data_IF_101197856099
#
_entry.id   IF_101197856099
#
_cell.length_a   1.000
_cell.length_b   1.000
_cell.length_c   1.000
_cell.angle_alpha   90.00
_cell.angle_beta   90.00
_cell.angle_gamma   90.00
#
_symmetry.space_group_name_H-M   'P 1'
#
loop_
_entity.id
_entity.type
_entity.pdbx_description
1 polymer ?
#
# COMPACT_ATOMS: atom_id res chain seq x y z
N UNK A 1 60.60 -19.90 16.98
CA UNK A 1 59.13 -20.56 17.31
C UNK A 1 58.77 -21.68 16.49
N UNK A 2 59.04 -22.99 17.00
CA UNK A 2 58.60 -24.01 16.18
C UNK A 2 57.07 -23.44 15.84
N UNK A 3 56.45 -23.93 14.81
CA UNK A 3 55.20 -24.21 14.53
C UNK A 3 54.95 -25.51 14.07
N UNK A 4 53.90 -25.78 14.60
CA UNK A 4 53.23 -27.19 14.43
C UNK A 4 52.82 -27.58 13.30
N UNK A 5 53.05 -26.86 12.63
CA UNK A 5 52.81 -27.26 10.53
C UNK A 5 54.65 -27.37 9.91
N UNK A 6 55.50 -27.33 10.82
CA UNK A 6 57.15 -28.25 10.22
C UNK A 6 57.74 -27.01 9.50
N UNK A 7 56.83 -25.74 9.21
CA UNK A 7 57.73 -24.52 8.76
C UNK A 7 57.77 -22.95 9.70
N UNK A 8 59.23 -22.54 9.01
CA UNK A 8 59.11 -21.09 9.70
C UNK A 8 59.36 -20.01 8.79
N UNK A 9 58.25 -18.88 9.23
CA UNK A 9 58.24 -17.93 8.87
C UNK A 9 59.20 -16.94 8.39
N UNK A 10 60.39 -16.10 8.12
CA UNK A 10 61.04 -15.29 7.86
C UNK A 10 60.75 -13.84 7.82
N UNK A 11 61.80 -12.72 8.25
CA UNK A 11 61.28 -11.47 7.97
C UNK A 11 61.05 -11.67 5.96
N UNK A 12 60.30 -10.74 5.57
CA UNK A 12 60.15 -10.47 3.98
C UNK A 12 59.84 -11.24 3.47
N UNK A 13 58.47 -12.13 4.26
CA UNK A 13 57.94 -13.19 3.78
C UNK A 13 58.58 -14.31 2.81
N UNK A 14 59.34 -14.70 3.68
CA UNK A 14 60.06 -15.91 3.35
C UNK A 14 59.89 -17.36 4.26
N UNK A 15 58.98 -18.22 3.36
CA UNK A 15 58.89 -19.68 4.30
C UNK A 15 60.33 -20.03 4.42
N UNK A 16 60.64 -20.91 5.33
CA UNK A 16 61.27 -21.96 5.18
C UNK A 16 61.09 -23.21 5.93
N UNK A 17 60.80 -24.32 5.23
CA UNK A 17 60.53 -25.38 5.30
C UNK A 17 61.21 -26.67 5.37
N UNK A 18 61.12 -27.49 6.45
CA UNK A 18 62.24 -28.62 7.03
C UNK A 18 61.48 -29.85 6.69
N UNK A 19 62.31 -30.61 6.29
CA UNK A 19 61.60 -32.55 5.71
C UNK A 19 63.15 -33.39 6.54
N UNK A 20 62.28 -34.57 6.86
CA UNK A 20 63.56 -35.46 7.16
C UNK A 20 63.36 -36.46 6.23
N UNK A 21 64.66 -36.76 5.51
CA UNK A 21 64.89 -37.37 4.29
C UNK A 21 66.00 -38.37 4.99
N UNK A 22 66.45 -39.74 4.18
CA UNK A 22 66.84 -40.83 4.56
C UNK A 22 68.54 -40.67 4.22
N UNK A 23 69.09 -40.16 5.54
CA UNK A 23 70.62 -40.12 5.59
C UNK A 23 70.37 -38.30 6.00
N UNK A 24 69.70 -37.53 6.39
CA UNK A 24 69.67 -36.15 6.90
C UNK A 24 68.21 -35.42 7.09
N UNK A 25 68.55 -34.24 6.36
CA UNK A 25 67.29 -33.20 6.47
C UNK A 25 67.40 -32.57 5.40
N UNK A 26 66.82 -32.34 4.67
CA UNK A 26 66.26 -31.10 3.58
C UNK A 26 65.80 -30.23 3.82
N UNK A 27 66.20 -28.75 3.64
CA UNK A 27 65.66 -27.53 3.92
C UNK A 27 65.40 -26.75 2.03
N UNK A 28 64.12 -26.22 2.38
CA UNK A 28 64.01 -25.49 0.97
C UNK A 28 63.31 -24.07 1.65
N UNK A 29 63.44 -22.84 1.00
CA UNK A 29 62.99 -21.48 0.86
C UNK A 29 62.05 -21.21 -0.28
N UNK A 30 60.94 -20.62 0.28
CA UNK A 30 60.23 -20.09 -0.52
C UNK A 30 59.82 -18.52 -0.64
N UNK A 31 60.19 -17.78 -1.65
CA UNK A 31 59.68 -16.55 -1.37
C UNK A 31 58.09 -16.42 -1.43
N UNK A 32 57.25 -15.60 -0.56
CA UNK A 32 55.79 -15.73 -0.35
C UNK A 32 55.40 -14.45 -0.14
N UNK A 33 56.66 -12.94 -0.76
CA UNK A 33 56.58 -11.88 -0.65
C UNK A 33 55.33 -11.23 -1.25
N UNK A 34 55.29 -11.88 -3.25
CA UNK A 34 54.25 -11.00 -3.65
C UNK A 34 52.52 -11.93 -3.42
N UNK A 35 53.29 -12.84 -2.80
CA UNK A 35 51.49 -13.61 -2.60
C UNK A 35 50.77 -13.33 -1.12
N UNK A 36 51.70 -12.63 -0.31
CA UNK A 36 51.04 -11.74 0.84
C UNK A 36 50.87 -10.64 0.84
N UNK A 37 51.83 -9.65 -0.15
CA UNK A 37 51.04 -8.56 -0.82
C UNK A 37 49.66 -8.55 -1.63
N UNK A 38 49.41 -9.64 -2.76
CA UNK A 38 48.08 -9.54 -2.65
C UNK A 38 47.09 -10.23 -2.19
N UNK A 39 47.24 -11.03 -0.99
CA UNK A 39 46.62 -11.14 0.12
C UNK A 39 46.10 -10.03 1.13
N UNK A 40 46.56 -8.91 0.98
CA UNK A 40 46.86 -8.02 1.55
C UNK A 40 45.70 -6.72 0.97
N UNK A 41 45.99 -6.39 -0.27
CA UNK A 41 45.43 -6.04 -1.15
C UNK A 41 43.85 -6.77 -1.54
N UNK A 42 43.81 -7.58 -1.96
CA UNK A 42 42.40 -8.17 -1.66
C UNK A 42 41.48 -8.01 -0.57
N UNK A 43 42.30 -8.55 0.77
CA UNK A 43 41.52 -8.07 2.02
C UNK A 43 40.85 -6.50 2.20
N UNK A 44 42.29 -5.76 1.84
CA UNK A 44 41.38 -4.41 1.78
C UNK A 44 40.08 -4.58 0.65
N UNK A 45 40.30 -4.86 -0.51
CA UNK A 45 39.27 -4.91 -1.88
C UNK A 45 37.90 -5.18 -1.58
N UNK A 46 37.84 -6.61 -0.55
CA UNK A 46 36.98 -6.91 -0.09
C UNK A 46 36.47 -6.16 1.17
N UNK A 47 37.16 -5.73 2.19
CA UNK A 47 36.29 -4.68 3.17
C UNK A 47 35.83 -3.82 2.07
N UNK A 48 36.44 -2.54 1.46
CA UNK A 48 35.73 -1.75 0.46
C UNK A 48 34.78 -2.29 -0.24
N UNK A 49 34.42 -3.60 -0.87
CA UNK A 49 33.40 -4.14 -1.31
C UNK A 49 32.15 -4.55 -0.37
N UNK A 50 32.23 -5.00 1.12
CA UNK A 50 31.34 -4.97 1.83
C UNK A 50 30.95 -3.56 2.24
N UNK A 51 31.61 -2.68 2.33
CA UNK A 51 31.38 -1.50 3.12
C UNK A 51 30.08 -0.85 2.43
N UNK A 52 30.52 -1.09 0.38
CA UNK A 52 29.68 -0.85 -0.19
C UNK A 52 28.71 -1.26 -0.67
N UNK A 53 28.43 -2.43 -0.34
CA UNK A 53 27.38 -3.02 -0.70
C UNK A 53 26.75 -2.87 0.57
N UNK A 54 26.78 -2.64 1.71
CA UNK A 54 25.99 -1.57 2.79
C UNK A 54 25.47 -0.82 3.07
N UNK A 55 26.02 0.44 2.24
CA UNK A 55 25.18 1.41 1.62
C UNK A 55 24.30 1.10 0.19
N UNK A 56 24.93 0.35 -0.59
CA UNK A 56 23.60 0.18 -0.96
C UNK A 56 22.56 -0.65 -1.01
N UNK A 57 22.78 -1.26 0.30
CA UNK A 57 21.24 -2.34 0.63
C UNK A 57 20.57 -0.88 1.66
N UNK A 58 21.55 0.14 2.08
CA UNK A 58 20.51 1.29 3.05
C UNK A 58 19.72 2.16 1.85
N UNK A 59 20.10 2.31 0.64
CA UNK A 59 19.88 3.15 -0.59
C UNK A 59 19.29 2.52 -0.94
N UNK A 60 18.33 1.65 -1.10
CA UNK A 60 17.40 0.47 -1.51
C UNK A 60 16.65 0.87 -0.77
N UNK A 61 16.41 0.12 0.37
CA UNK A 61 15.68 0.71 1.50
C UNK A 61 15.13 1.63 1.83
N UNK A 62 15.62 2.97 1.94
CA UNK A 62 15.28 4.51 2.03
C UNK A 62 14.60 4.58 0.48
N UNK A 63 14.96 4.35 -0.58
CA UNK A 63 14.64 4.67 -1.82
C UNK A 63 13.08 3.77 -1.85
N UNK A 64 13.18 2.76 -1.03
CA UNK A 64 12.14 1.91 -1.68
C UNK A 64 10.86 2.67 -0.37
N UNK A 65 11.20 2.83 0.81
CA UNK A 65 10.43 4.05 1.91
C UNK A 65 9.74 5.28 1.14
N UNK A 66 11.03 5.66 0.08
CA UNK A 66 10.08 7.08 -0.56
C UNK A 66 9.57 7.00 -1.31
N UNK A 67 9.45 5.88 -2.02
CA UNK A 67 8.45 5.74 -3.17
C UNK A 67 7.30 4.98 -2.82
N UNK A 68 7.21 4.47 -1.37
CA UNK A 68 5.95 3.79 -0.65
C UNK A 68 5.19 4.88 -0.19
N UNK A 69 5.90 5.79 0.23
CA UNK A 69 5.39 7.54 1.17
C UNK A 69 4.63 8.18 -0.34
N UNK A 70 5.85 8.22 -1.65
CA UNK A 70 5.08 9.02 -2.45
C UNK A 70 3.48 8.64 -3.06
N UNK A 71 3.62 7.66 -3.40
CA UNK A 71 2.45 6.63 -3.65
C UNK A 71 1.39 6.73 -2.39
N UNK A 72 1.68 6.28 -1.32
CA UNK A 72 0.63 6.67 -0.53
C UNK A 72 -0.21 8.54 -0.56
N UNK A 73 0.90 9.49 -0.83
CA UNK A 73 0.48 10.71 -1.02
C UNK A 73 -0.50 10.83 -2.11
N UNK A 74 0.34 10.52 -2.89
CA UNK A 74 -0.65 10.80 -4.27
C UNK A 74 -2.13 10.08 -4.36
N UNK A 75 -2.26 8.69 -3.57
CA UNK A 75 -3.58 8.37 -3.39
C UNK A 75 -4.23 8.75 -2.34
N UNK A 76 -3.44 10.01 -1.45
CA UNK A 76 -4.40 10.79 -0.42
C UNK A 76 -4.79 11.94 -1.30
N UNK A 77 -4.32 12.65 -2.16
CA UNK A 77 -4.34 13.71 -2.59
C UNK A 77 -5.43 13.70 -3.70
N UNK A 78 -5.26 12.25 -4.31
CA UNK A 78 -6.64 11.60 -5.36
C UNK A 78 -7.96 11.75 -4.28
N UNK A 79 -8.14 10.88 -3.26
CA UNK A 79 -8.90 10.90 -2.52
C UNK A 79 -9.50 12.16 -1.99
N UNK A 80 -8.83 12.97 -1.89
CA UNK A 80 -9.38 14.39 -1.26
C UNK A 80 -9.78 15.64 -2.63
N UNK A 81 -9.52 15.30 -3.85
CA UNK A 81 -9.55 15.98 -4.53
C UNK A 81 -11.24 15.53 -5.32
N UNK A 82 -11.47 14.17 -5.32
CA UNK A 82 -12.51 13.17 -5.59
C UNK A 82 -13.82 13.66 -4.46
N UNK A 83 -13.52 13.69 -3.35
CA UNK A 83 -14.30 13.86 -2.31
C UNK A 83 -14.48 15.03 -1.43
N UNK A 84 -14.04 16.11 -1.68
CA UNK A 84 -13.50 17.64 -1.13
C UNK A 84 -14.93 17.86 -1.08
N UNK A 85 -15.91 18.24 -2.13
CA UNK A 85 -17.28 18.55 -1.62
C UNK A 85 -17.96 18.00 -1.05
N UNK A 86 -18.04 16.47 -0.54
CA UNK A 86 -19.20 15.99 0.26
C UNK A 86 -18.19 16.05 2.14
N UNK A 87 -16.90 16.11 1.80
CA UNK A 87 -16.17 16.63 2.83
C UNK A 87 -16.53 17.90 3.50
N UNK A 88 -16.47 18.77 2.79
CA UNK A 88 -17.38 20.51 3.32
C UNK A 88 -18.75 20.42 3.66
N UNK A 89 -19.77 19.83 3.13
CA UNK A 89 -20.78 19.58 3.28
C UNK A 89 -20.96 18.83 4.44
N UNK A 90 -19.76 17.80 5.16
CA UNK A 90 -20.13 17.06 6.39
C UNK A 90 -19.43 18.34 6.95
N UNK A 91 -18.93 19.03 7.07
CA UNK A 91 -18.16 19.83 8.01
C UNK A 91 -18.99 20.78 8.15
N UNK A 92 -19.69 21.23 7.49
CA UNK A 92 -20.41 22.45 7.66
C UNK A 92 -21.67 21.87 8.61
N UNK A 93 -22.12 20.65 8.08
CA UNK A 93 -23.62 19.94 8.89
C UNK A 93 -23.27 19.42 10.20
N UNK A 94 -21.95 19.32 10.78
CA UNK A 94 -21.07 18.97 12.11
C UNK A 94 -21.48 19.85 13.08
N UNK A 95 -20.46 21.46 12.29
CA UNK A 95 -20.91 22.81 13.05
C UNK A 95 -22.27 23.20 13.16
N UNK A 96 -23.06 23.01 12.26
CA UNK A 96 -24.62 23.17 12.36
C UNK A 96 -25.32 22.32 13.78
N UNK A 97 -24.93 20.80 13.56
CA UNK A 97 -25.22 19.89 14.45
C UNK A 97 -24.68 20.41 15.89
N UNK A 98 -23.19 20.96 16.13
CA UNK A 98 -22.91 21.73 17.85
C UNK A 98 -24.09 22.53 17.88
N UNK A 99 -23.93 23.74 16.85
CA UNK A 99 -24.82 25.03 17.20
C UNK A 99 -26.16 24.96 17.59
N UNK A 100 -27.19 24.00 16.83
CA UNK A 100 -28.27 24.15 17.13
C UNK A 100 -29.04 23.25 18.48
N UNK A 101 -29.68 23.94 18.88
CA UNK A 101 -30.08 23.18 20.37
C UNK A 101 -31.78 22.75 20.00
N UNK A 102 -32.30 22.76 18.93
CA UNK A 102 -33.61 22.24 18.47
C UNK A 102 -33.25 20.48 17.75
N UNK A 103 -34.30 19.85 18.28
CA UNK A 103 -33.89 18.42 18.08
C UNK A 103 -34.31 18.09 16.81
N UNK A 104 -35.40 18.27 16.35
CA UNK A 104 -35.69 18.20 14.94
C UNK A 104 -34.80 18.24 13.91
N UNK A 105 -33.85 19.51 13.89
CA UNK A 105 -32.83 20.15 13.42
C UNK A 105 -31.88 18.95 13.47
N UNK A 106 -31.25 18.80 14.57
CA UNK A 106 -30.05 18.02 14.80
C UNK A 106 -30.88 16.08 14.36
N UNK A 107 -31.78 15.97 14.70
CA UNK A 107 -32.18 15.07 13.84
C UNK A 107 -32.38 14.50 12.40
N UNK A 108 -32.39 15.97 11.27
CA UNK A 108 -32.36 15.95 10.39
C UNK A 108 -30.86 16.02 9.30
N UNK A 109 -29.84 16.86 10.40
CA UNK A 109 -28.62 17.37 10.31
C UNK A 109 -27.85 15.56 10.24
N UNK A 110 -27.96 14.48 11.49
CA UNK A 110 -27.19 13.55 11.68
C UNK A 110 -28.26 12.31 10.89
N UNK A 111 -29.35 12.33 9.70
CA UNK A 111 -29.56 11.53 9.09
C UNK A 111 -28.65 11.74 7.19
N UNK A 112 -28.51 13.02 7.16
CA UNK A 112 -27.47 13.66 6.31
C UNK A 112 -26.56 13.21 6.34
N UNK A 113 -25.81 13.13 7.32
CA UNK A 113 -24.81 12.72 8.20
C UNK A 113 -24.21 11.75 7.65
N UNK A 114 -25.25 10.38 8.22
CA UNK A 114 -25.26 9.00 7.93
C UNK A 114 -25.26 8.97 6.54
N UNK A 115 -26.32 9.25 6.16
CA UNK A 115 -26.14 8.85 4.44
C UNK A 115 -24.89 9.30 3.59
N UNK A 116 -24.66 10.08 3.83
CA UNK A 116 -23.13 11.09 2.80
C UNK A 116 -22.03 10.39 3.62
N UNK A 117 -21.87 10.03 4.53
CA UNK A 117 -20.64 9.47 5.04
C UNK A 117 -20.71 8.16 4.92
N UNK A 118 -21.63 7.55 4.48
CA UNK A 118 -21.64 6.08 4.02
C UNK A 118 -21.31 6.28 2.57
N UNK A 119 -21.78 7.10 1.76
CA UNK A 119 -21.22 7.15 0.44
C UNK A 119 -20.11 7.55 0.60
N UNK A 120 -19.46 8.39 0.95
CA UNK A 120 -18.33 8.85 1.09
C UNK A 120 -17.31 7.77 1.33
N UNK A 121 -17.60 6.88 2.69
CA UNK A 121 -16.60 5.67 3.24
C UNK A 121 -16.54 4.67 1.80
N UNK A 122 -17.84 4.58 0.81
CA UNK A 122 -17.83 3.08 0.02
C UNK A 122 -17.10 3.97 -1.33
N UNK A 123 -17.09 5.45 -1.73
CA UNK A 123 -16.50 5.94 -2.65
C UNK A 123 -15.24 6.00 -2.30
N UNK A 124 -14.85 5.87 -1.37
CA UNK A 124 -13.08 6.19 -1.05
C UNK A 124 -12.60 4.78 -1.46
N UNK A 125 -12.78 3.33 -0.59
CA UNK A 125 -13.02 1.97 -1.34
C UNK A 125 -12.94 1.53 -2.83
N UNK A 126 -13.79 2.17 -3.17
CA UNK A 126 -13.84 2.06 -4.47
C UNK A 126 -12.61 2.69 -5.34
N UNK A 127 -12.40 3.68 -4.92
CA UNK A 127 -11.24 4.55 -5.46
C UNK A 127 -9.76 3.91 -5.28
N UNK A 128 -9.74 3.25 -4.44
CA UNK A 128 -8.36 2.52 -3.43
C UNK A 128 -8.59 1.17 -4.64
N UNK A 129 -9.55 0.43 -4.64
CA UNK A 129 -9.86 -0.31 -5.66
C UNK A 129 -9.21 -0.72 -7.35
N UNK A 130 -9.68 0.39 -7.48
CA UNK A 130 -9.30 1.14 -9.20
C UNK A 130 -8.17 1.28 -9.08
N UNK A 131 -7.34 1.96 -8.07
CA UNK A 131 -5.64 2.27 -8.03
C UNK A 131 -5.10 0.62 -8.02
N UNK A 132 -5.83 -0.35 -7.77
CA UNK A 132 -5.22 -1.84 -7.13
C UNK A 132 -5.54 -2.10 -8.73
N UNK A 133 -6.43 -3.39 -8.63
CA UNK A 133 -6.74 -4.24 -9.56
C UNK A 133 -7.98 -3.33 -10.51
N UNK A 134 -8.55 -2.65 -10.10
CA UNK A 134 -9.14 -1.89 -11.20
C UNK A 134 -10.75 -2.72 -11.57
N UNK A 135 -10.81 -3.85 -11.18
CA UNK A 135 -12.19 -4.98 -11.08
C UNK A 135 -12.91 -4.81 -9.55
N UNK A 136 -14.13 -4.76 -9.82
CA UNK A 136 -14.81 -5.09 -8.28
C UNK A 136 -15.91 -6.48 -8.70
N UNK A 137 -16.10 -7.55 -7.82
CA UNK A 137 -16.87 -8.05 -7.91
C UNK A 137 -17.61 -7.86 -7.56
N UNK A 138 -18.72 -8.71 -7.98
CA UNK A 138 -20.44 -8.82 -7.82
C UNK A 138 -20.77 -8.89 -6.34
N UNK A 139 -20.00 -9.49 -5.66
CA UNK A 139 -20.28 -9.66 -4.30
C UNK A 139 -20.27 -8.29 -3.48
N UNK A 140 -18.85 -7.78 -3.36
CA UNK A 140 -18.52 -6.43 -3.23
C UNK A 140 -19.42 -5.28 -3.17
N UNK A 141 -19.65 -5.14 -4.37
CA UNK A 141 -20.83 -4.08 -5.09
C UNK A 141 -22.40 -4.55 -4.55
N UNK A 142 -22.81 -5.51 -4.17
CA UNK A 142 -23.73 -5.65 -3.67
C UNK A 142 -23.83 -5.44 -2.27
N UNK A 143 -22.78 -6.02 -1.49
CA UNK A 143 -22.20 -5.56 -0.15
C UNK A 143 -22.41 -4.37 -0.09
N UNK A 144 -21.87 -3.51 -0.58
CA UNK A 144 -21.36 -1.79 -0.84
C UNK A 144 -23.00 -1.09 -0.60
N UNK A 145 -23.80 -1.40 -1.70
CA UNK A 145 -25.19 -1.22 -2.23
C UNK A 145 -25.97 -1.63 -0.92
N UNK A 146 -26.23 -2.57 -0.19
CA UNK A 146 -27.03 -2.96 0.98
C UNK A 146 -26.69 -2.27 1.84
N UNK A 147 -25.13 -2.04 1.98
CA UNK A 147 -25.02 -0.79 3.36
C UNK A 147 -25.85 0.43 2.79
N UNK A 148 -25.10 0.98 1.83
CA UNK A 148 -26.02 2.25 1.52
C UNK A 148 -27.81 2.16 1.71
N UNK A 149 -28.27 1.06 1.18
CA UNK A 149 -29.66 1.01 1.59
C UNK A 149 -30.33 0.97 2.91
N UNK A 150 -29.33 0.02 3.66
CA UNK A 150 -29.58 0.27 4.76
C UNK A 150 -29.08 1.77 5.76
N UNK A 151 -28.16 2.31 5.48
CA UNK A 151 -28.46 4.09 5.91
C UNK A 151 -29.24 4.71 5.28
N UNK A 152 -29.74 4.54 4.21
CA UNK A 152 -31.12 5.41 3.71
C UNK A 152 -32.47 4.61 5.18
N UNK A 153 -32.50 3.45 4.87
CA UNK A 153 -33.37 3.07 5.80
C UNK A 153 -33.57 3.53 7.22
N UNK A 154 -32.40 4.04 7.50
CA UNK A 154 -31.82 4.05 9.10
C UNK A 154 -32.34 6.21 9.26
N UNK A 155 -32.20 6.37 7.94
CA UNK A 155 -32.19 7.98 7.78
C UNK A 155 -33.92 8.13 7.31
N UNK A 156 -34.73 7.01 7.40
CA UNK A 156 -36.45 6.95 7.41
C UNK A 156 -36.78 6.46 5.92
N UNK A 157 -36.05 6.37 5.12
CA UNK A 157 -36.85 6.25 3.53
C UNK A 157 -36.52 4.55 3.17
N UNK A 158 -37.72 4.49 3.07
CA UNK A 158 -38.36 2.92 2.39
C UNK A 158 -37.41 2.61 1.28
N UNK A 159 -36.24 1.42 1.56
CA UNK A 159 -35.69 1.57 0.05
C UNK A 159 -35.61 0.22 0.12
N UNK A 160 -35.17 -0.42 -0.96
CA UNK A 160 -34.90 -1.95 -1.68
C UNK A 160 -33.49 -1.70 -2.98
N UNK A 161 -32.98 -2.76 -2.97
CA UNK A 161 -31.68 -2.59 -3.90
C UNK A 161 -32.28 -4.04 -4.03
N UNK A 162 -31.67 -4.43 -6.04
CA UNK A 162 -31.31 -5.71 -6.47
C UNK A 162 -30.17 -5.84 -7.64
N UNK A 163 -29.03 -6.30 -7.30
CA UNK A 163 -27.44 -6.25 -8.04
C UNK A 163 -27.72 -7.60 -8.80
N UNK A 164 -27.80 -7.44 -10.24
CA UNK A 164 -27.88 -8.49 -11.24
C UNK A 164 -26.60 -9.07 -12.08
N UNK A 165 -25.31 -8.74 -11.71
CA UNK A 165 -24.76 -9.08 -12.65
C UNK A 165 -24.02 -10.33 -13.15
N UNK A 166 -23.97 -10.73 -14.40
CA UNK A 166 -22.92 -11.71 -14.65
C UNK A 166 -21.51 -12.15 -14.76
N UNK A 167 -20.84 -11.07 -14.27
CA UNK A 167 -19.39 -10.65 -14.04
C UNK A 167 -19.19 -9.88 -13.55
N UNK A 168 -17.81 -9.66 -13.27
CA UNK A 168 -16.71 -8.43 -12.60
C UNK A 168 -17.11 -7.15 -13.07
N UNK A 169 -17.38 -6.16 -12.44
CA UNK A 169 -17.39 -4.76 -12.69
C UNK A 169 -16.09 -4.09 -12.92
N UNK A 170 -15.80 -3.34 -13.88
CA UNK A 170 -14.82 -2.31 -13.72
C UNK A 170 -14.68 -1.04 -12.29
N UNK A 171 -13.77 -1.13 -12.26
CA UNK A 171 -14.00 -0.06 -10.38
C UNK A 171 -14.27 1.46 -11.18
N UNK A 172 -14.29 1.67 -12.18
CA UNK A 172 -14.29 3.09 -12.99
C UNK A 172 -16.20 2.62 -13.28
N UNK A 173 -16.54 1.88 -13.29
CA UNK A 173 -18.30 1.96 -13.87
C UNK A 173 -19.42 1.86 -12.16
N UNK A 174 -18.28 1.00 -11.17
CA UNK A 174 -19.13 0.83 -10.31
C UNK A 174 -19.13 2.66 -9.38
N UNK A 175 -18.07 3.23 -9.82
CA UNK A 175 -17.74 4.69 -9.46
C UNK A 175 -19.26 5.59 -9.65
N UNK A 176 -19.22 5.22 -11.06
CA UNK A 176 -20.40 6.24 -12.02
C UNK A 176 -21.86 6.26 -11.57
N UNK A 177 -21.86 4.56 -10.53
CA UNK A 177 -23.12 4.21 -10.42
C UNK A 177 -23.77 5.00 -8.78
N UNK A 178 -22.17 4.87 -8.37
CA UNK A 178 -22.29 5.68 -6.53
C UNK A 178 -22.60 7.09 -6.66
N UNK A 179 -21.79 7.69 -7.72
CA UNK A 179 -21.91 9.45 -8.01
C UNK A 179 -23.34 9.49 -8.71
N UNK A 180 -24.22 8.70 -9.30
CA UNK A 180 -25.43 8.52 -9.77
C UNK A 180 -26.32 8.50 -8.87
N UNK A 181 -25.75 7.46 -7.41
CA UNK A 181 -26.93 7.61 -6.73
C UNK A 181 -27.15 8.37 -5.63
N UNK A 182 -25.39 8.78 -5.53
CA UNK A 182 -25.43 9.93 -4.42
C UNK A 182 -26.30 11.25 -4.63
N UNK A 183 -26.03 11.77 -6.07
CA UNK A 183 -26.37 12.80 -6.96
C UNK A 183 -27.99 12.84 -6.20
N UNK A 184 -28.50 11.55 -6.86
CA UNK A 184 -30.10 11.11 -6.69
C UNK A 184 -30.37 11.57 -5.35
N UNK A 185 -29.77 11.00 -3.97
CA UNK A 185 -30.53 10.84 -3.10
C UNK A 185 -30.39 12.45 -2.28
N UNK A 186 -29.03 12.77 -2.66
CA UNK A 186 -29.09 14.43 -2.63
C UNK A 186 -29.61 15.38 -2.70
N UNK A 187 -29.81 15.08 -3.90
CA UNK A 187 -31.03 16.32 -4.46
C UNK A 187 -32.74 16.16 -4.24
N UNK A 188 -32.95 14.77 -3.74
CA UNK A 188 -34.35 14.56 -3.25
C UNK A 188 -34.38 13.89 -1.46
N UNK A 189 -33.71 14.24 -1.00
CA UNK A 189 -33.69 14.10 0.42
C UNK A 189 -34.48 13.88 0.80
N UNK A 190 -34.88 15.86 1.00
CA UNK A 190 -35.80 15.85 1.58
C UNK A 190 -37.15 15.72 1.86
N UNK A 191 -37.82 15.32 0.09
CA UNK A 191 -38.95 14.50 0.06
C UNK A 191 -38.73 13.01 -0.31
N UNK A 192 -38.00 12.44 0.08
CA UNK A 192 -37.14 10.97 -0.72
C UNK A 192 -38.07 10.19 0.36
N UNK A 193 -38.92 9.26 0.60
CA UNK A 193 -39.70 8.18 1.12
C UNK A 193 -39.83 7.17 0.74
N UNK A 194 -39.08 6.99 -0.83
CA UNK A 194 -38.98 5.43 -1.03
C UNK A 194 -38.07 5.85 -2.16
N UNK A 195 -36.62 4.80 -2.23
CA UNK A 195 -36.26 4.42 -3.64
C UNK A 195 -36.43 2.77 -3.65
N UNK A 196 -36.30 2.87 -5.10
CA UNK A 196 -36.27 1.40 -5.49
C UNK A 196 -34.67 1.72 -6.74
N UNK A 197 -33.71 1.00 -5.97
CA UNK A 197 -32.40 0.70 -7.02
C UNK A 197 -32.28 -0.67 -7.85
N UNK A 198 -31.42 -0.75 -8.88
CA UNK A 198 -31.72 -1.95 -9.53
C UNK A 198 -30.33 -1.50 -10.63
N UNK A 199 -29.52 -2.49 -10.43
CA UNK A 199 -28.30 -2.82 -10.90
C UNK A 199 -28.32 -3.84 -11.86
N UNK A 200 -28.26 -4.06 -13.02
CA UNK A 200 -28.11 -4.73 -13.94
C UNK A 200 -27.11 -4.84 -15.41
N UNK A 201 -26.61 -5.88 -15.97
CA UNK A 201 -26.06 -5.68 -17.41
C UNK A 201 -26.90 -6.34 -18.21
N UNK A 202 -26.83 -5.56 -19.37
CA UNK A 202 -27.59 -6.63 -20.52
C UNK A 202 -26.99 -6.01 -21.97
N UNK A 203 -26.26 -7.30 -22.69
CA UNK A 203 -25.84 -6.79 -23.81
C UNK A 203 -24.56 -5.93 -23.89
N UNK A 204 -23.97 -6.28 -22.52
CA UNK A 204 -22.51 -5.47 -22.26
C UNK A 204 -22.64 -4.25 -21.69
N UNK A 205 -23.81 -3.90 -21.12
CA UNK A 205 -24.27 -2.20 -21.42
C UNK A 205 -24.59 -2.48 -19.73
N UNK A 206 -24.23 -1.54 -18.58
CA UNK A 206 -24.50 -1.80 -17.08
C UNK A 206 -25.61 -0.77 -17.67
N UNK A 207 -26.80 -0.82 -16.29
CA UNK A 207 -27.64 0.17 -15.79
C UNK A 207 -28.03 -0.03 -14.44
#
# INVERSE_FOLDING_TARGET
KETENGYVMLEGGIRLSGSEIRGGHALWQEDLSELLDILEELKELRNELEGANAVSIQKYHIDKKIRTLAEKNRLHDELHRQTSHQIDLLNDWLKKLVATDDLTEKKELLRRIVVVGAYLKRRNNLILVNEQDGIIKEEELNLSIKEMMKNLQFAGVNCASSVQFEKDLPASVAMKFFDFYEYVVENAFDGLSYLLARFFCRDDSFY
#
